data_IF_772564332177
#
_entry.id   IF_772564332177
#
_cell.length_a   1.000
_cell.length_b   1.000
_cell.length_c   1.000
_cell.angle_alpha   90.00
_cell.angle_beta   90.00
_cell.angle_gamma   90.00
#
_symmetry.space_group_name_H-M   'P 1'
#
loop_
_entity.id
_entity.type
_entity.pdbx_description
1 polymer ?
#
# COMPACT_ATOMS: atom_id res chain seq x y z
N UNK A 1 62.91 -14.71 11.02
CA UNK A 1 62.10 -15.10 10.29
C UNK A 1 61.00 -15.66 9.83
N UNK A 2 59.72 -15.52 9.88
CA UNK A 2 58.67 -16.37 10.45
C UNK A 2 58.35 -16.55 8.72
N UNK A 3 58.10 -18.20 8.56
CA UNK A 3 57.29 -18.21 7.03
C UNK A 3 56.44 -19.17 7.75
N UNK A 4 54.56 -18.60 8.02
CA UNK A 4 53.34 -18.59 8.21
C UNK A 4 52.97 -19.36 6.69
N UNK A 5 53.11 -20.01 6.00
CA UNK A 5 51.94 -20.25 4.63
C UNK A 5 50.94 -20.69 5.44
N UNK A 6 49.75 -19.53 5.27
CA UNK A 6 48.60 -20.08 5.38
C UNK A 6 47.34 -20.59 4.57
N UNK A 7 47.55 -21.56 4.04
CA UNK A 7 46.52 -22.26 3.16
C UNK A 7 45.32 -21.22 3.38
N UNK A 8 45.27 -20.34 2.05
CA UNK A 8 43.93 -19.74 1.18
C UNK A 8 42.90 -21.37 0.80
N UNK A 9 41.93 -21.81 1.95
CA UNK A 9 40.97 -22.39 1.60
C UNK A 9 39.63 -21.47 0.37
N UNK A 10 39.68 -21.95 -0.95
CA UNK A 10 38.09 -21.20 -1.27
C UNK A 10 37.19 -21.92 -1.00
N UNK A 11 36.74 -21.35 -0.23
CA UNK A 11 34.97 -20.99 0.23
C UNK A 11 34.14 -21.32 -1.68
N UNK A 12 34.48 -21.96 -2.46
CA UNK A 12 33.80 -21.37 -3.78
C UNK A 12 32.21 -22.20 -3.38
N UNK A 13 30.84 -21.64 -2.76
CA UNK A 13 29.85 -21.85 -2.72
C UNK A 13 29.60 -22.34 -4.26
N UNK A 14 29.43 -23.69 -3.94
CA UNK A 14 29.27 -24.65 -5.35
C UNK A 14 27.86 -24.03 -5.74
N UNK A 15 28.11 -23.60 -6.98
CA UNK A 15 26.60 -23.09 -8.11
C UNK A 15 26.40 -24.07 -8.35
N UNK A 16 24.61 -24.33 -7.87
CA UNK A 16 23.70 -25.33 -8.21
C UNK A 16 23.64 -25.70 -9.67
N UNK A 17 24.34 -26.93 -9.48
CA UNK A 17 24.50 -27.28 -11.22
C UNK A 17 23.35 -27.82 -11.89
N UNK A 18 22.27 -27.24 -11.71
CA UNK A 18 20.60 -27.68 -11.87
C UNK A 18 20.17 -27.07 -13.56
N UNK A 19 21.20 -26.90 -13.87
CA UNK A 19 20.69 -25.65 -15.26
C UNK A 19 20.31 -26.82 -16.28
N UNK A 20 19.14 -27.07 -16.61
CA UNK A 20 18.47 -27.66 -17.67
C UNK A 20 18.45 -27.13 -18.95
N UNK A 21 18.78 -25.71 -19.26
CA UNK A 21 19.15 -24.72 -20.57
C UNK A 21 20.85 -24.71 -20.76
N UNK A 22 21.44 -25.95 -21.45
CA UNK A 22 22.99 -26.16 -21.81
C UNK A 22 23.00 -25.70 -22.94
N UNK A 23 22.80 -25.90 -24.23
CA UNK A 23 22.74 -25.59 -25.53
C UNK A 23 22.28 -23.59 -25.42
N UNK A 24 23.14 -23.20 -26.65
CA UNK A 24 22.51 -21.79 -27.29
C UNK A 24 22.75 -21.67 -28.62
N UNK A 25 21.77 -20.84 -28.82
CA UNK A 25 22.08 -20.45 -30.68
C UNK A 25 22.01 -18.76 -30.70
N UNK A 26 23.04 -18.93 -31.52
CA UNK A 26 23.61 -17.50 -31.69
C UNK A 26 22.83 -17.22 -33.14
N UNK A 27 22.54 -15.77 -33.37
CA UNK A 27 22.09 -15.30 -34.69
C UNK A 27 22.67 -13.42 -34.37
N UNK A 28 23.54 -13.24 -35.52
CA UNK A 28 23.55 -12.00 -35.78
C UNK A 28 22.78 -11.13 -36.01
N UNK A 29 22.27 -9.74 -35.23
CA UNK A 29 21.25 -8.73 -35.94
C UNK A 29 21.80 -7.89 -35.69
N UNK A 30 21.08 -6.49 -36.46
CA UNK A 30 21.77 -5.16 -36.33
C UNK A 30 20.95 -4.52 -34.83
N UNK A 31 21.57 -3.38 -34.39
CA UNK A 31 21.22 -3.09 -33.23
C UNK A 31 19.85 -2.26 -33.25
N UNK A 32 19.32 -1.94 -34.48
CA UNK A 32 17.61 -2.20 -34.52
C UNK A 32 16.35 -3.06 -34.14
N UNK A 33 17.02 -4.01 -35.19
CA UNK A 33 16.71 -5.41 -34.91
C UNK A 33 16.26 -5.89 -33.43
N UNK A 34 17.73 -5.55 -32.58
CA UNK A 34 17.71 -6.14 -31.62
C UNK A 34 16.93 -4.97 -30.61
N UNK A 35 16.56 -3.58 -30.81
CA UNK A 35 15.99 -2.53 -30.18
C UNK A 35 14.32 -2.99 -30.41
N UNK A 36 14.03 -3.76 -31.64
CA UNK A 36 12.34 -3.90 -31.61
C UNK A 36 12.66 -4.86 -30.96
N UNK A 37 12.89 -6.08 -30.87
CA UNK A 37 13.26 -7.61 -30.46
C UNK A 37 13.05 -7.13 -28.79
N UNK A 38 14.14 -6.60 -28.02
CA UNK A 38 13.65 -5.93 -26.88
C UNK A 38 12.12 -5.08 -26.73
N UNK A 39 12.22 -4.26 -27.14
CA UNK A 39 10.68 -4.08 -27.11
C UNK A 39 9.44 -4.31 -27.29
N UNK A 40 9.53 -5.67 -27.93
CA UNK A 40 8.39 -6.28 -28.11
C UNK A 40 8.43 -7.38 -26.53
N UNK A 41 9.84 -7.68 -26.62
CA UNK A 41 9.64 -8.50 -25.29
C UNK A 41 9.13 -7.98 -24.14
N UNK A 42 9.03 -6.89 -23.68
CA UNK A 42 8.59 -5.68 -22.79
C UNK A 42 7.16 -5.36 -22.61
N UNK A 43 6.73 -5.57 -24.41
CA UNK A 43 5.32 -4.97 -24.70
C UNK A 43 4.39 -6.39 -24.05
N UNK A 44 5.25 -7.97 -24.51
CA UNK A 44 4.47 -8.79 -24.43
C UNK A 44 4.84 -9.34 -22.81
N UNK A 45 5.79 -8.15 -21.42
CA UNK A 45 6.11 -8.86 -20.19
C UNK A 45 6.92 -9.95 -20.03
N UNK A 46 7.89 -10.49 -20.84
CA UNK A 46 8.74 -11.43 -20.89
C UNK A 46 10.18 -10.87 -20.69
N UNK A 47 11.13 -11.64 -19.84
CA UNK A 47 12.16 -11.23 -20.47
C UNK A 47 12.80 -12.29 -21.99
N UNK A 48 13.43 -11.56 -22.51
CA UNK A 48 14.40 -11.37 -23.80
C UNK A 48 14.08 -12.78 -23.67
N UNK A 49 15.34 -13.47 -23.08
CA UNK A 49 15.72 -14.92 -23.48
C UNK A 49 13.86 -15.91 -23.23
N UNK A 50 13.30 -15.52 -22.64
CA UNK A 50 12.01 -16.29 -22.96
C UNK A 50 10.89 -15.73 -23.92
N UNK A 51 11.25 -14.56 -23.91
CA UNK A 51 10.42 -14.29 -25.39
C UNK A 51 10.69 -14.80 -26.36
N UNK A 52 12.14 -14.58 -26.52
CA UNK A 52 12.93 -15.75 -27.83
C UNK A 52 12.13 -16.85 -27.73
N UNK A 53 12.57 -18.17 -26.86
CA UNK A 53 11.92 -19.33 -26.68
C UNK A 53 10.21 -19.40 -27.19
N UNK A 54 9.47 -18.35 -26.90
CA UNK A 54 8.21 -18.78 -26.88
C UNK A 54 8.34 -18.49 -28.61
N UNK A 55 8.66 -17.25 -29.41
CA UNK A 55 9.00 -17.24 -30.76
C UNK A 55 9.61 -18.32 -31.35
N UNK A 56 10.63 -19.03 -31.24
CA UNK A 56 10.96 -20.09 -31.79
C UNK A 56 10.72 -21.50 -31.36
N UNK A 57 9.88 -22.11 -30.60
CA UNK A 57 9.30 -23.54 -29.89
C UNK A 57 8.25 -22.77 -29.79
N UNK A 58 7.16 -21.97 -29.12
CA UNK A 58 6.30 -21.58 -29.14
C UNK A 58 5.76 -21.88 -27.67
N UNK A 59 6.83 -22.10 -26.54
CA UNK A 59 6.67 -22.47 -25.15
C UNK A 59 8.35 -21.20 -24.61
N UNK A 60 7.20 -20.14 -23.88
CA UNK A 60 8.23 -19.34 -22.74
C UNK A 60 8.95 -20.07 -21.77
N UNK A 61 8.02 -20.91 -21.48
CA UNK A 61 8.61 -21.63 -19.87
C UNK A 61 8.70 -21.30 -18.97
N UNK A 62 8.61 -22.05 -17.64
CA UNK A 62 7.76 -21.77 -16.09
C UNK A 62 8.15 -20.77 -15.68
N UNK A 63 9.26 -19.63 -15.98
CA UNK A 63 9.93 -18.60 -15.56
C UNK A 63 9.72 -17.21 -17.10
N UNK A 64 8.73 -17.41 -17.62
CA UNK A 64 8.71 -16.10 -19.55
C UNK A 64 8.34 -15.02 -18.80
N UNK A 65 7.37 -14.97 -17.35
CA UNK A 65 7.19 -13.27 -17.05
C UNK A 65 8.54 -12.58 -16.34
N UNK A 66 8.52 -11.28 -17.09
CA UNK A 66 9.48 -10.64 -16.46
C UNK A 66 8.97 -10.51 -14.54
N UNK A 67 9.29 -10.59 -13.84
CA UNK A 67 9.11 -10.49 -12.23
C UNK A 67 9.23 -8.41 -12.44
N UNK A 68 8.39 -8.26 -13.02
CA UNK A 68 8.58 -6.82 -12.90
C UNK A 68 9.48 -6.14 -11.74
N UNK A 69 10.69 -5.90 -11.77
CA UNK A 69 11.20 -4.99 -11.34
C UNK A 69 10.62 -3.88 -10.95
N UNK A 70 9.87 -3.89 -10.06
CA UNK A 70 8.62 -2.49 -9.88
C UNK A 70 9.84 -1.55 -9.46
N UNK A 71 9.64 -0.86 -10.26
CA UNK A 71 10.76 0.33 -10.17
C UNK A 71 10.74 0.33 -8.86
N UNK A 72 12.24 0.18 -8.12
CA UNK A 72 12.79 0.04 -7.33
C UNK A 72 12.40 1.29 -6.26
N UNK A 73 12.69 2.72 -6.91
CA UNK A 73 12.61 4.11 -6.41
C UNK A 73 10.93 3.80 -6.51
N UNK A 74 10.35 3.79 -7.47
CA UNK A 74 8.64 4.55 -7.29
C UNK A 74 7.69 3.54 -6.22
N UNK A 75 8.11 2.27 -6.03
CA UNK A 75 7.83 1.62 -4.60
C UNK A 75 8.56 1.78 -3.38
N UNK A 76 9.62 2.64 -3.38
CA UNK A 76 10.21 3.26 -2.00
C UNK A 76 9.55 4.45 -1.95
N UNK A 77 9.25 5.38 -2.82
CA UNK A 77 8.60 6.58 -2.67
C UNK A 77 6.70 5.97 -2.40
N UNK A 78 6.40 5.05 -3.26
CA UNK A 78 5.04 4.43 -2.63
C UNK A 78 5.18 4.00 -0.84
N UNK A 79 5.96 3.64 -0.57
CA UNK A 79 6.20 3.12 0.91
C UNK A 79 6.38 4.17 2.05
N UNK A 80 7.41 5.00 1.09
CA UNK A 80 7.76 6.51 2.34
C UNK A 80 6.33 7.21 1.98
N UNK A 81 5.11 7.32 1.70
CA UNK A 81 4.35 8.05 1.51
C UNK A 81 3.43 7.49 2.45
N UNK A 82 3.28 6.85 2.17
CA UNK A 82 2.54 5.52 3.16
C UNK A 82 2.69 5.71 4.37
N UNK A 83 3.98 5.50 4.84
CA UNK A 83 4.68 5.78 6.29
C UNK A 83 4.48 6.98 6.82
N UNK A 84 4.16 8.48 6.04
CA UNK A 84 4.20 9.74 6.30
C UNK A 84 2.79 9.91 6.74
N UNK A 85 1.89 9.13 6.25
CA UNK A 85 0.26 9.43 5.94
C UNK A 85 -0.13 7.96 7.23
N UNK A 86 0.66 7.15 7.33
CA UNK A 86 0.44 6.30 8.63
C UNK A 86 0.12 7.21 9.92
N UNK A 87 1.44 8.03 10.18
CA UNK A 87 1.87 8.49 11.15
C UNK A 87 0.96 9.93 11.70
N UNK A 88 0.46 10.65 10.48
CA UNK A 88 -0.32 11.31 10.55
C UNK A 88 -1.42 11.27 11.01
N UNK A 89 -1.98 10.38 10.25
CA UNK A 89 -3.60 9.46 11.05
C UNK A 89 -3.15 9.07 12.32
N UNK A 90 -2.01 8.60 13.03
CA UNK A 90 -1.99 7.75 14.34
C UNK A 90 -1.82 9.25 15.15
N UNK A 91 -1.43 10.24 14.71
CA UNK A 91 -1.17 11.34 15.70
C UNK A 91 -2.65 11.84 15.99
N UNK A 92 -3.44 12.23 15.15
CA UNK A 92 -4.76 12.37 14.81
C UNK A 92 -5.65 11.65 15.74
N UNK A 93 -5.31 10.61 15.73
CA UNK A 93 -6.35 9.12 16.61
C UNK A 93 -5.81 9.78 17.82
N UNK A 94 -4.55 10.02 18.04
CA UNK A 94 -3.89 9.86 19.63
C UNK A 94 -4.63 11.33 20.38
N UNK A 95 -4.67 12.02 19.32
CA UNK A 95 -4.72 13.51 19.63
C UNK A 95 -6.39 13.52 20.61
N UNK A 96 -7.20 13.22 19.47
CA UNK A 96 -9.23 13.25 19.24
C UNK A 96 -9.19 12.16 20.85
N UNK A 97 -8.40 11.29 20.60
CA UNK A 97 -8.52 9.89 22.10
C UNK A 97 -8.16 10.65 23.52
N UNK A 98 -7.36 11.76 23.21
CA UNK A 98 -7.31 12.36 24.29
C UNK A 98 -7.84 13.64 25.01
N UNK A 99 -8.90 14.10 24.59
CA UNK A 99 -9.99 15.11 24.07
C UNK A 99 -9.23 16.30 23.17
N UNK A 100 -8.53 16.11 22.24
CA UNK A 100 -8.65 17.13 21.66
C UNK A 100 -9.76 17.51 20.69
N UNK A 101 -9.46 18.82 20.10
CA UNK A 101 -10.67 19.47 19.62
C UNK A 101 -10.37 19.35 18.34
N UNK A 102 -11.37 18.99 17.10
CA UNK A 102 -11.58 18.45 16.03
C UNK A 102 -10.84 19.26 15.14
N UNK A 103 -10.90 20.79 15.29
CA UNK A 103 -10.26 21.92 14.75
C UNK A 103 -8.73 22.01 14.25
N UNK A 104 -8.21 21.36 15.31
CA UNK A 104 -6.94 21.13 15.59
C UNK A 104 -6.11 20.39 14.82
N UNK A 105 -6.74 19.38 14.42
CA UNK A 105 -6.32 18.38 13.77
C UNK A 105 -6.97 18.60 12.16
N UNK A 106 -7.39 19.75 11.77
CA UNK A 106 -7.95 19.66 10.26
C UNK A 106 -7.00 19.90 9.32
N UNK A 107 -5.72 20.71 9.62
CA UNK A 107 -4.39 20.54 8.80
C UNK A 107 -3.88 19.40 8.31
N UNK A 108 -3.88 18.41 9.12
CA UNK A 108 -3.09 17.13 9.45
C UNK A 108 -3.69 16.31 8.43
N UNK A 109 -5.21 16.31 8.91
CA UNK A 109 -6.41 15.64 7.96
C UNK A 109 -5.97 15.77 6.36
N UNK A 110 -5.70 17.23 6.14
CA UNK A 110 -6.06 17.49 4.71
C UNK A 110 -4.38 17.30 4.04
N UNK A 111 -3.57 17.46 4.89
CA UNK A 111 -2.33 17.02 4.42
C UNK A 111 -2.32 15.02 4.45
N UNK A 112 -2.53 14.65 4.97
CA UNK A 112 -3.12 12.81 4.89
C UNK A 112 -3.91 12.58 3.58
N UNK A 113 -4.38 13.56 3.20
CA UNK A 113 -5.30 13.43 2.34
C UNK A 113 -4.75 13.63 0.87
N UNK A 114 -3.96 14.98 1.24
CA UNK A 114 -3.28 14.82 -0.06
C UNK A 114 -1.93 13.88 -0.23
N UNK A 115 -1.57 13.31 0.56
CA UNK A 115 -0.02 12.16 0.36
C UNK A 115 -1.28 11.32 -0.19
N UNK A 116 -2.42 10.91 0.21
CA UNK A 116 -3.31 10.06 -0.77
C UNK A 116 -3.33 10.33 -1.96
N UNK A 117 -3.47 10.95 -2.64
CA UNK A 117 -3.94 11.95 -3.74
C UNK A 117 -2.27 11.61 -4.25
N UNK A 118 -1.13 11.77 -3.97
CA UNK A 118 0.05 11.82 -4.32
C UNK A 118 0.45 10.13 -4.53
N UNK A 119 -0.16 9.25 -3.40
CA UNK A 119 0.50 7.93 -3.78
C UNK A 119 -0.19 7.47 -4.50
N UNK A 120 -2.16 7.91 -5.06
CA UNK A 120 -2.54 7.35 -6.23
C UNK A 120 -1.87 7.46 -7.40
N UNK A 121 -2.04 8.78 -7.71
CA UNK A 121 -0.81 9.42 -8.94
C UNK A 121 0.04 8.48 -8.82
N UNK A 122 1.49 8.20 -8.07
CA UNK A 122 2.66 7.33 -7.96
C UNK A 122 1.84 6.08 -8.65
N UNK A 123 0.76 5.49 -8.24
CA UNK A 123 0.73 4.06 -8.28
C UNK A 123 -0.17 3.91 -9.94
N UNK A 124 -0.67 4.53 -9.91
CA UNK A 124 -1.11 4.78 -11.99
C UNK A 124 -0.22 4.90 -12.86
N UNK A 125 0.70 5.94 -12.22
CA UNK A 125 1.93 6.07 -13.46
C UNK A 125 2.68 4.71 -13.21
N UNK A 126 2.77 4.47 -12.08
CA UNK A 126 3.54 2.76 -11.87
C UNK A 126 3.12 1.22 -12.98
N UNK A 127 1.75 1.83 -12.79
CA UNK A 127 0.86 0.80 -13.59
C UNK A 127 0.62 1.04 -15.16
N UNK A 128 1.36 2.24 -15.41
CA UNK A 128 1.26 2.95 -17.02
C UNK A 128 -0.70 2.92 -17.13
N UNK A 129 -1.54 2.99 -16.20
CA UNK A 129 -2.98 3.84 -16.03
C UNK A 129 -3.40 5.12 -15.98
N UNK A 130 -4.34 5.74 -16.57
CA UNK A 130 -4.59 7.15 -16.26
C UNK A 130 -5.73 6.55 -14.81
N UNK A 131 -5.63 7.31 -13.87
CA UNK A 131 -5.94 7.86 -12.75
C UNK A 131 -7.86 8.04 -12.97
N UNK A 132 -8.34 6.96 -12.52
CA UNK A 132 -10.06 6.87 -12.80
C UNK A 132 -10.72 8.23 -11.91
N UNK A 133 -10.70 8.95 -13.06
CA UNK A 133 -11.69 10.99 -12.82
C UNK A 133 -12.76 10.34 -12.41
N UNK A 134 -13.22 9.46 -11.59
CA UNK A 134 -13.95 9.78 -10.48
C UNK A 134 -14.02 11.29 -9.63
N UNK A 135 -14.44 12.24 -10.17
CA UNK A 135 -14.62 13.99 -9.72
C UNK A 135 -14.71 13.91 -8.29
N UNK A 136 -14.18 14.54 -7.56
CA UNK A 136 -14.41 14.05 -5.74
C UNK A 136 -15.58 14.73 -5.99
N UNK A 137 -16.46 13.70 -5.45
CA UNK A 137 -18.02 14.15 -5.76
C UNK A 137 -18.37 15.35 -4.71
N UNK A 138 -18.56 16.77 -4.90
CA UNK A 138 -18.87 17.82 -3.77
C UNK A 138 -19.41 17.30 -2.95
N UNK A 139 -19.05 18.09 -2.13
CA UNK A 139 -19.34 17.31 -0.78
C UNK A 139 -21.26 17.44 -0.45
N UNK A 140 -22.23 16.90 -0.47
CA UNK A 140 -23.34 16.74 -0.80
C UNK A 140 -23.61 17.81 0.32
N UNK A 141 -24.27 19.39 -0.30
CA UNK A 141 -24.19 20.54 0.38
C UNK A 141 -25.15 19.70 1.67
N UNK A 142 -24.48 19.56 2.73
CA UNK A 142 -25.70 19.23 4.13
C UNK A 142 -26.56 20.48 4.05
N UNK A 143 -27.81 19.84 3.43
CA UNK A 143 -29.09 20.68 3.59
C UNK A 143 -29.20 20.53 5.54
N UNK A 144 -28.39 21.76 5.92
CA UNK A 144 -29.57 22.32 6.92
C UNK A 144 -30.55 22.09 7.23
N UNK A 145 -31.55 20.95 7.34
CA UNK A 145 -32.49 20.83 7.87
C UNK A 145 -32.12 20.33 9.33
N UNK A 146 -32.56 21.73 10.12
CA UNK A 146 -32.47 21.29 11.63
C UNK A 146 -33.44 20.88 12.14
N UNK A 147 -32.98 19.55 12.81
CA UNK A 147 -34.14 18.78 13.06
C UNK A 147 -34.89 19.51 14.40
N UNK A 148 -36.54 18.71 14.23
CA UNK A 148 -37.71 19.46 14.47
C UNK A 148 -37.34 19.43 16.11
N UNK A 149 -37.63 20.48 17.11
CA UNK A 149 -37.56 20.77 18.09
C UNK A 149 -38.37 19.21 18.49
N UNK A 150 -37.85 18.09 19.84
CA UNK A 150 -38.10 17.16 20.55
C UNK A 150 -39.33 17.43 21.27
N UNK A 151 -40.65 17.68 21.49
CA UNK A 151 -41.38 18.23 22.65
C UNK A 151 -40.84 17.99 23.77
N UNK A 152 -40.80 19.01 24.55
CA UNK A 152 -40.36 18.88 25.69
C UNK A 152 -41.56 17.95 26.76
N UNK A 153 -41.40 17.26 27.63
CA UNK A 153 -41.94 16.93 28.26
C UNK A 153 -43.00 17.53 29.23
N UNK A 154 -43.93 17.31 29.56
CA UNK A 154 -44.60 18.23 30.34
C UNK A 154 -44.46 18.10 31.76
N UNK A 155 -44.33 18.98 32.97
CA UNK A 155 -44.09 18.97 34.02
C UNK A 155 -45.01 18.42 34.87
N UNK A 156 -44.53 18.23 36.42
CA UNK A 156 -44.92 16.99 37.53
C UNK A 156 -47.04 17.25 37.67
N UNK A 157 -46.77 15.99 38.07
CA UNK A 157 -48.48 16.02 38.72
C UNK A 157 -48.32 15.59 39.70
N UNK A 158 -48.29 16.74 41.19
CA UNK A 158 -48.89 15.77 42.37
C UNK A 158 -48.64 14.56 43.14
N UNK A 159 -47.33 13.99 44.14
CA UNK A 159 -47.98 13.41 45.46
C UNK A 159 -48.92 14.16 46.17
N UNK A 160 -49.64 13.30 46.88
CA UNK A 160 -48.50 11.70 47.94
C UNK A 160 -49.73 10.80 48.45
N UNK A 161 -49.27 9.89 49.19
CA UNK A 161 -48.62 9.71 50.54
C UNK A 161 -48.28 7.88 50.65
N UNK A 162 -47.07 8.22 51.18
CA UNK A 162 -46.03 7.21 52.42
C UNK A 162 -47.01 5.97 52.58
N UNK A 163 -45.73 5.18 52.62
CA UNK A 163 -45.76 3.48 52.78
C UNK A 163 -44.04 2.67 53.01
N UNK A 164 -43.77 2.99 54.20
CA UNK A 164 -43.12 2.46 54.95
C UNK A 164 -41.87 1.36 54.15
N UNK A 165 -40.76 1.97 54.22
CA UNK A 165 -39.37 1.28 54.84
C UNK A 165 -39.08 -0.37 54.25
N UNK A 166 -37.84 -0.38 53.82
CA UNK A 166 -36.90 -1.56 54.21
C UNK A 166 -35.44 -1.09 53.39
N UNK A 167 -34.48 -0.64 54.14
CA UNK A 167 -33.54 -0.56 53.79
C UNK A 167 -32.19 -1.61 53.95
N UNK A 168 -31.36 -2.44 52.93
CA UNK A 168 -30.75 -3.80 53.47
C UNK A 168 -29.31 -3.11 52.53
N UNK A 169 -28.69 -2.73 53.53
CA UNK A 169 -27.26 -2.61 53.17
C UNK A 169 -26.06 -3.85 52.26
N UNK A 170 -25.20 -3.93 52.10
CA UNK A 170 -25.25 -5.24 51.53
C UNK A 170 -23.66 -5.75 52.43
N UNK A 171 -23.47 -6.94 52.53
CA UNK A 171 -22.22 -7.28 53.42
C UNK A 171 -20.74 -7.23 52.74
N UNK A 172 -20.25 -7.49 53.52
CA UNK A 172 -18.44 -6.61 53.30
C UNK A 172 -18.04 -8.11 55.01
N UNK A 173 -17.06 -8.03 54.43
CA UNK A 173 -15.88 -8.77 53.81
C UNK A 173 -15.71 -9.62 53.23
#
# INVERSE_FOLDING_TARGET
MSDSGSEHSPSGRRKSERRQRTATIYARVTPDEKSAFLARADRAGMAAAAFARAALIGEAGPRAQRRIPADSAALRQILGHLGKTGSNLNQIARYLHTGGEAETVLPDLREALADFARLRALIYGALGKEPDSAPAAAPPLVSTSAPAPIPAPAAPEAAPPAGLSKFIPPPKP
#
